data_IF_232363091119
#
_entry.id   IF_232363091119
#
_cell.length_a   1.000
_cell.length_b   1.000
_cell.length_c   1.000
_cell.angle_alpha   90.00
_cell.angle_beta   90.00
_cell.angle_gamma   90.00
#
_symmetry.space_group_name_H-M   'P 1'
#
loop_
_entity.id
_entity.type
_entity.pdbx_description
1 polymer ?
#
# COMPACT_ATOMS: atom_id res chain seq x y z
N UNK A 1 -1.76 -26.63 15.58
CA UNK A 1 -2.02 -24.89 15.87
C UNK A 1 -2.91 -24.23 15.89
N UNK A 2 -3.50 -23.07 16.85
CA UNK A 2 -4.90 -23.07 17.06
C UNK A 2 -5.10 -21.66 15.46
N UNK A 3 -6.52 -21.95 15.33
CA UNK A 3 -6.73 -20.78 13.94
C UNK A 3 -6.65 -19.61 14.13
N UNK A 4 -6.82 -19.22 15.49
CA UNK A 4 -6.64 -17.50 15.86
C UNK A 4 -5.13 -17.39 15.75
N UNK A 5 -4.01 -18.60 16.26
CA UNK A 5 -2.83 -18.02 16.45
C UNK A 5 -2.33 -18.13 14.88
N UNK A 6 -2.96 -18.73 14.31
CA UNK A 6 -2.69 -18.62 12.21
C UNK A 6 -3.05 -17.48 11.66
N UNK A 7 -4.15 -17.04 11.91
CA UNK A 7 -4.64 -15.50 11.86
C UNK A 7 -3.79 -14.46 12.18
N UNK A 8 -3.60 -14.80 12.63
CA UNK A 8 -2.57 -13.82 13.52
C UNK A 8 -0.94 -13.64 12.76
N UNK A 9 -0.46 -14.58 12.91
CA UNK A 9 0.89 -15.21 12.33
C UNK A 9 0.64 -14.89 10.60
N UNK A 10 -0.45 -15.26 9.70
CA UNK A 10 -1.28 -14.72 8.44
C UNK A 10 -1.00 -13.04 8.20
N UNK A 11 -1.88 -12.43 9.31
CA UNK A 11 -1.99 -11.17 9.32
C UNK A 11 -0.55 -10.58 9.39
N UNK A 12 0.48 -10.58 10.03
CA UNK A 12 1.98 -10.17 10.27
C UNK A 12 2.21 -10.57 9.42
N UNK A 13 2.47 -11.49 8.40
CA UNK A 13 3.05 -12.24 7.23
C UNK A 13 2.45 -11.04 6.24
N UNK A 14 1.96 -10.67 5.95
CA UNK A 14 1.05 -10.30 4.95
C UNK A 14 1.42 -8.56 5.46
N UNK A 15 0.88 -7.97 6.29
CA UNK A 15 1.47 -6.90 6.48
C UNK A 15 3.07 -6.42 6.63
N UNK A 16 3.93 -7.56 6.90
CA UNK A 16 5.14 -7.20 6.46
C UNK A 16 5.50 -7.55 4.83
N UNK A 17 4.64 -8.58 3.62
CA UNK A 17 4.72 -8.61 2.70
C UNK A 17 4.26 -7.40 2.20
N UNK A 18 3.31 -6.94 2.34
CA UNK A 18 3.05 -5.42 1.66
C UNK A 18 3.77 -4.80 1.42
N UNK A 19 4.37 -4.42 2.75
CA UNK A 19 5.58 -3.31 3.16
C UNK A 19 6.60 -3.91 2.40
N UNK A 20 7.19 -4.35 2.32
CA UNK A 20 8.30 -5.05 1.26
C UNK A 20 8.26 -5.02 -0.14
N UNK A 21 6.72 -5.18 -0.59
CA UNK A 21 6.90 -4.77 -1.60
C UNK A 21 6.49 -3.44 -1.91
N UNK A 22 5.75 -2.28 -0.88
CA UNK A 22 5.77 -1.51 -1.18
C UNK A 22 3.81 -0.78 -1.76
N UNK A 23 3.90 0.39 -1.58
CA UNK A 23 2.50 1.04 -1.64
C UNK A 23 1.74 1.15 -3.27
N UNK A 24 3.62 1.70 -3.99
CA UNK A 24 2.71 1.83 -4.99
C UNK A 24 2.70 0.92 -6.42
N UNK A 25 3.37 -0.58 -5.94
CA UNK A 25 2.51 -1.82 -6.30
C UNK A 25 1.28 -2.14 -6.34
N UNK A 26 0.99 -1.42 -5.10
CA UNK A 26 -0.47 -1.99 -4.82
C UNK A 26 -1.72 -1.07 -5.45
N UNK A 27 -1.20 0.39 -5.76
CA UNK A 27 -1.79 0.98 -6.00
C UNK A 27 -1.98 0.78 -7.66
N UNK A 28 -1.60 0.27 -8.26
CA UNK A 28 -0.92 0.03 -10.11
C UNK A 28 -0.99 -1.12 -10.51
N UNK A 29 -2.59 -2.25 -10.15
CA UNK A 29 -2.02 -3.74 -10.20
C UNK A 29 -2.24 -3.56 -11.95
N UNK A 30 -1.17 -4.51 -12.78
CA UNK A 30 -1.34 -5.26 -13.80
C UNK A 30 -2.65 -6.26 -13.91
N UNK A 31 -3.37 -6.79 -14.84
CA UNK A 31 -4.04 -7.94 -14.82
C UNK A 31 -3.18 -8.83 -14.09
N UNK A 32 -1.82 -9.56 -14.64
CA UNK A 32 -1.37 -10.30 -14.43
C UNK A 32 -1.13 -10.34 -12.32
N UNK A 33 -0.92 -8.88 -11.96
CA UNK A 33 -1.26 -9.12 -10.57
C UNK A 33 -2.02 -9.50 -9.99
N UNK A 34 -3.27 -8.93 -10.50
CA UNK A 34 -4.43 -9.62 -9.76
C UNK A 34 -5.00 -10.78 -9.89
N UNK A 35 -4.17 -11.66 -11.03
CA UNK A 35 -4.68 -13.28 -10.80
C UNK A 35 -3.14 -13.83 -9.68
N UNK A 36 -2.25 -13.23 -9.69
CA UNK A 36 -1.04 -13.61 -8.50
C UNK A 36 -1.72 -13.28 -7.30
N UNK A 37 -2.88 -12.58 -6.82
CA UNK A 37 -3.40 -11.97 -5.64
C UNK A 37 -4.07 -13.23 -5.42
N UNK A 38 -4.85 -13.43 -6.47
CA UNK A 38 -6.19 -14.58 -6.33
C UNK A 38 -5.54 -15.83 -6.05
N UNK A 39 -4.24 -16.42 -6.61
CA UNK A 39 -3.35 -17.80 -6.43
C UNK A 39 -3.23 -17.28 -5.06
N UNK A 40 -2.75 -15.93 -4.41
CA UNK A 40 -1.96 -15.68 -2.92
C UNK A 40 -2.75 -16.05 -1.99
N UNK A 41 -3.97 -15.65 -2.21
CA UNK A 41 -5.31 -15.26 -1.61
C UNK A 41 -5.75 -16.52 -1.37
N UNK A 42 -5.67 -17.68 -2.36
CA UNK A 42 -6.10 -19.55 -1.99
C UNK A 42 -5.35 -19.99 -1.37
N UNK A 43 -3.79 -19.71 -1.71
CA UNK A 43 -2.73 -20.38 -0.70
C UNK A 43 -2.23 -20.08 0.94
N UNK A 44 -3.38 -18.73 1.20
CA UNK A 44 -3.50 -18.31 2.39
C UNK A 44 -4.46 -18.91 2.80
N UNK A 45 -5.05 -19.16 1.94
CA UNK A 45 -6.37 -19.71 2.65
C UNK A 45 -6.30 -21.28 3.02
N UNK A 46 -5.66 -21.65 2.09
CA UNK A 46 -5.53 -22.86 2.49
C UNK A 46 -4.61 -23.37 4.10
N UNK A 47 -4.05 -21.96 3.88
CA UNK A 47 -2.89 -22.65 5.34
C UNK A 47 -3.45 -21.80 6.32
N UNK A 48 -4.67 -21.06 6.48
CA UNK A 48 -5.51 -20.65 7.57
C UNK A 48 -6.31 -21.52 7.87
N UNK A 49 -7.26 -22.16 6.75
CA UNK A 49 -8.29 -22.75 7.34
C UNK A 49 -8.22 -24.27 7.70
N UNK A 50 -6.90 -25.17 6.83
CA UNK A 50 -6.89 -26.29 6.45
C UNK A 50 -7.88 -26.77 5.94
N UNK A 51 -8.36 -27.94 6.61
CA UNK A 51 -9.93 -28.59 6.96
C UNK A 51 -10.84 -28.11 7.47
N UNK A 52 -11.05 -26.95 7.99
CA UNK A 52 -12.33 -26.09 8.76
C UNK A 52 -13.12 -25.09 7.77
N UNK A 53 -13.85 -25.95 7.68
CA UNK A 53 -14.92 -25.01 6.60
C UNK A 53 -16.03 -24.38 6.85
N UNK A 54 -15.83 -24.31 9.02
CA UNK A 54 -16.93 -23.90 9.13
C UNK A 54 -16.88 -22.29 9.60
N UNK A 55 -18.27 -22.06 9.44
CA UNK A 55 -18.66 -20.57 9.62
C UNK A 55 -18.55 -19.83 11.16
N UNK A 56 -17.96 -20.98 12.25
CA UNK A 56 -17.46 -20.57 13.43
C UNK A 56 -16.06 -20.23 13.08
N UNK A 57 -14.99 -20.64 12.22
CA UNK A 57 -13.72 -21.07 12.26
C UNK A 57 -13.96 -19.17 10.89
N UNK A 58 -14.33 -18.90 10.08
CA UNK A 58 -14.44 -18.02 9.35
C UNK A 58 -14.66 -16.86 9.98
N UNK A 59 -15.60 -16.69 11.04
CA UNK A 59 -15.94 -15.78 12.31
C UNK A 59 -14.74 -15.66 12.28
N UNK A 60 -13.94 -16.45 13.23
CA UNK A 60 -12.77 -16.10 14.27
C UNK A 60 -11.79 -15.62 13.17
N UNK A 61 -11.57 -15.87 11.81
CA UNK A 61 -10.72 -15.42 11.51
C UNK A 61 -10.62 -14.01 11.28
N UNK A 62 -11.83 -13.64 10.43
CA UNK A 62 -12.75 -12.30 10.22
C UNK A 62 -12.43 -11.38 11.59
N UNK A 63 -12.77 -12.05 12.65
CA UNK A 63 -12.68 -11.16 13.55
C UNK A 63 -11.62 -10.67 14.32
N UNK A 64 -10.47 -11.99 14.22
CA UNK A 64 -9.04 -11.88 14.48
C UNK A 64 -8.35 -10.58 13.50
N UNK A 65 -8.67 -10.55 12.13
CA UNK A 65 -7.85 -9.55 11.32
C UNK A 65 -8.52 -8.37 11.70
N UNK A 66 -9.63 -8.03 12.24
CA UNK A 66 -9.96 -6.81 11.85
C UNK A 66 -10.04 -6.31 13.30
N UNK A 67 -9.75 -7.16 14.75
CA UNK A 67 -9.28 -6.48 15.81
C UNK A 67 -7.77 -6.47 15.58
N UNK A 68 -7.38 -7.21 14.51
CA UNK A 68 -5.94 -6.87 14.52
C UNK A 68 -5.48 -5.40 14.11
N UNK A 69 -6.36 -5.34 12.88
CA UNK A 69 -6.38 -4.08 12.03
C UNK A 69 -6.96 -2.62 12.80
N UNK A 70 -7.80 -2.77 13.82
CA UNK A 70 -7.85 -1.70 14.72
C UNK A 70 -6.94 -1.31 15.64
N UNK A 71 -6.05 -2.52 16.13
CA UNK A 71 -5.19 -2.30 17.24
C UNK A 71 -3.88 -1.34 16.18
N UNK A 72 -3.98 -2.01 15.18
CA UNK A 72 -2.08 -1.07 14.69
C UNK A 72 -2.92 0.16 14.13
N UNK A 73 -3.96 0.49 13.72
CA UNK A 73 -4.54 2.02 13.37
C UNK A 73 -4.65 2.97 14.72
N UNK A 74 -5.03 2.15 15.60
CA UNK A 74 -5.18 2.79 17.10
C UNK A 74 -4.09 3.10 17.31
N UNK A 75 -2.74 2.16 17.53
CA UNK A 75 -1.54 2.44 17.75
C UNK A 75 -0.52 2.64 16.89
N UNK A 76 -1.18 3.27 15.21
CA UNK A 76 -0.57 4.48 14.36
C UNK A 76 -0.72 6.08 14.86
N UNK A 77 -2.20 5.47 15.38
CA UNK A 77 -2.89 7.26 16.03
C UNK A 77 -2.13 7.64 17.15
N UNK A 78 -2.17 6.47 18.20
CA UNK A 78 -1.62 6.70 19.25
C UNK A 78 -0.35 6.95 19.56
N UNK A 79 0.97 6.48 18.46
CA UNK A 79 2.16 6.77 18.34
C UNK A 79 2.42 7.00 17.06
N UNK A 80 2.90 8.75 17.22
CA UNK A 80 3.23 8.90 15.97
C UNK A 80 4.63 8.51 15.20
N UNK A 81 5.43 8.11 15.65
CA UNK A 81 6.69 7.57 15.26
C UNK A 81 6.55 6.17 14.93
N UNK A 82 5.21 5.16 14.75
CA UNK A 82 4.90 4.12 14.57
C UNK A 82 3.81 4.43 12.85
N UNK A 83 3.55 5.42 13.21
CA UNK A 83 2.63 5.96 11.85
C UNK A 83 3.18 5.42 10.37
N UNK A 84 4.54 6.12 10.53
CA UNK A 84 5.19 5.99 9.06
C UNK A 84 5.39 4.53 8.64
N UNK A 85 5.74 3.68 9.70
CA UNK A 85 6.11 2.32 9.20
C UNK A 85 4.85 1.48 9.11
N UNK A 86 3.74 2.06 10.06
CA UNK A 86 2.24 1.23 9.76
C UNK A 86 1.70 2.02 8.35
N UNK A 87 1.21 2.99 8.15
CA UNK A 87 0.22 3.80 7.64
C UNK A 87 1.57 4.23 5.75
N UNK A 88 2.47 4.76 6.22
CA UNK A 88 3.38 5.21 5.70
C UNK A 88 2.88 6.99 5.22
N UNK A 89 3.96 7.33 4.65
CA UNK A 89 4.03 9.09 4.84
C UNK A 89 3.96 10.05 3.11
N UNK A 90 3.29 10.69 3.04
CA UNK A 90 3.02 11.88 1.71
C UNK A 90 4.78 11.73 1.14
N UNK A 91 5.11 11.87 0.43
CA UNK A 91 6.63 12.30 0.09
C UNK A 91 6.40 13.37 -1.23
N UNK A 92 7.09 14.11 -1.11
CA UNK A 92 6.91 15.10 -2.41
C UNK A 92 8.20 15.01 -3.29
N UNK A 93 8.02 14.29 -4.49
CA UNK A 93 8.63 13.98 -5.50
C UNK A 93 9.18 14.78 -7.19
N UNK A 94 8.02 15.88 -6.82
CA UNK A 94 8.47 16.94 -7.43
C UNK A 94 8.01 18.63 -7.02
N UNK A 95 9.04 19.11 -7.64
CA UNK A 95 8.25 20.61 -6.33
C UNK A 95 8.73 21.68 -7.31
N UNK A 96 8.23 22.97 -8.11
CA UNK A 96 8.17 23.81 -8.99
C UNK A 96 8.70 23.54 -10.29
N UNK A 97 8.41 22.50 -10.68
CA UNK A 97 8.82 21.67 -12.39
C UNK A 97 9.86 20.93 -11.83
N UNK A 98 10.60 21.07 -11.01
CA UNK A 98 11.90 20.47 -10.62
C UNK A 98 11.84 18.64 -9.94
N UNK A 99 12.05 17.73 -10.33
CA UNK A 99 12.06 16.37 -9.96
C UNK A 99 13.17 16.20 -8.93
N UNK A 100 12.39 15.69 -7.94
CA UNK A 100 13.17 15.40 -6.49
C UNK A 100 14.35 14.02 -6.71
N UNK A 101 14.95 13.83 -7.27
CA UNK A 101 15.68 12.59 -7.73
C UNK A 101 15.68 11.45 -6.19
N UNK A 102 16.31 12.24 -5.14
CA UNK A 102 16.27 11.38 -4.19
C UNK A 102 15.38 10.61 -3.96
N UNK A 103 14.07 11.45 -3.82
CA UNK A 103 12.97 10.63 -3.38
C UNK A 103 12.20 9.77 -4.50
N UNK A 104 12.67 10.20 -5.58
CA UNK A 104 12.36 9.07 -6.54
C UNK A 104 12.62 7.87 -6.64
N UNK A 105 14.22 7.99 -6.02
CA UNK A 105 14.85 6.60 -6.19
C UNK A 105 14.35 6.03 -4.39
N UNK A 106 13.77 6.64 -3.66
CA UNK A 106 13.86 6.04 -2.08
C UNK A 106 12.19 5.53 -2.42
N UNK A 107 11.31 5.82 -3.68
CA UNK A 107 10.16 5.72 -3.60
C UNK A 107 10.07 4.36 -5.14
N UNK A 108 11.55 4.41 -5.08
CA UNK A 108 11.58 3.48 -6.25
C UNK A 108 10.57 3.63 -7.92
N UNK A 109 10.72 5.42 -8.05
CA UNK A 109 9.52 5.66 -8.84
C UNK A 109 10.97 6.05 -10.15
N UNK A 110 10.40 5.82 -11.58
CA UNK A 110 11.16 6.20 -12.48
C UNK A 110 10.36 7.55 -12.96
N UNK A 111 11.88 8.21 -13.45
CA UNK A 111 10.48 10.02 -14.01
C UNK A 111 9.56 9.51 -15.43
N UNK A 112 9.61 8.40 -16.54
CA UNK A 112 8.60 8.07 -17.51
C UNK A 112 7.46 7.92 -16.63
N UNK A 113 7.12 7.01 -15.26
CA UNK A 113 6.32 6.95 -14.75
C UNK A 113 6.09 8.20 -14.02
N UNK A 114 6.11 9.22 -13.44
CA UNK A 114 6.01 10.32 -12.96
C UNK A 114 5.18 11.24 -14.09
N UNK A 115 5.75 11.21 -15.42
CA UNK A 115 5.54 11.70 -16.75
C UNK A 115 3.79 10.96 -17.16
N UNK A 116 4.07 9.80 -16.94
CA UNK A 116 2.47 9.09 -17.48
C UNK A 116 1.78 9.65 -16.53
N UNK A 117 1.76 9.74 -15.11
CA UNK A 117 1.05 10.01 -14.04
C UNK A 117 0.42 11.13 -14.28
N UNK A 118 1.02 12.03 -14.39
CA UNK A 118 1.03 13.56 -15.13
C UNK A 118 0.27 13.34 -16.15
N UNK A 119 -0.03 12.78 -17.06
CA UNK A 119 -0.52 12.82 -18.76
C UNK A 119 -2.17 12.53 -18.12
N UNK A 120 -2.08 11.25 -16.96
CA UNK A 120 -3.42 10.77 -16.99
C UNK A 120 -4.30 12.09 -16.07
N UNK A 121 -3.48 12.93 -15.33
CA UNK A 121 -4.13 14.08 -14.50
C UNK A 121 -3.92 15.45 -15.50
N UNK A 122 -4.31 14.99 -17.34
CA UNK A 122 -4.10 16.29 -17.84
C UNK A 122 -2.89 17.20 -17.96
N UNK A 123 -1.60 16.82 -17.42
CA UNK A 123 -0.91 17.97 -17.23
C UNK A 123 0.49 17.11 -18.38
N UNK A 124 0.28 18.26 -19.52
CA UNK A 124 1.30 18.32 -20.75
C UNK A 124 2.79 17.78 -20.29
N UNK A 125 2.69 19.25 -19.22
CA UNK A 125 4.95 19.15 -18.80
C UNK A 125 5.09 19.00 -17.13
N UNK A 126 5.50 18.51 -16.74
CA UNK A 126 5.90 18.78 -15.70
C UNK A 126 6.20 20.24 -15.04
N UNK A 127 7.03 21.12 -15.45
CA UNK A 127 7.20 22.31 -15.39
C UNK A 127 5.92 23.25 -14.97
N UNK A 128 4.46 22.66 -15.43
CA UNK A 128 3.39 23.49 -15.13
C UNK A 128 3.08 22.59 -13.51
N UNK A 129 3.59 22.19 -12.90
CA UNK A 129 3.62 21.31 -11.44
C UNK A 129 4.26 21.67 -10.24
N UNK A 130 3.99 22.55 -9.65
CA UNK A 130 4.07 23.08 -8.36
C UNK A 130 4.56 22.00 -7.32
N UNK A 131 3.77 21.00 -6.67
CA UNK A 131 4.05 19.90 -6.13
C UNK A 131 3.39 18.93 -6.83
N UNK A 132 4.10 17.76 -6.90
CA UNK A 132 3.78 16.18 -7.32
C UNK A 132 3.89 15.07 -6.14
N UNK A 133 2.63 15.10 -5.37
CA UNK A 133 2.93 14.19 -4.41
C UNK A 133 3.27 12.81 -4.07
N UNK A 134 3.38 11.78 -3.93
CA UNK A 134 3.45 10.16 -3.67
C UNK A 134 2.27 10.43 -2.24
N UNK A 135 1.14 9.37 -2.58
CA UNK A 135 0.42 10.08 -1.53
C UNK A 135 0.65 8.28 -0.48
N UNK A 136 -0.10 8.05 0.67
CA UNK A 136 0.08 6.60 1.21
C UNK A 136 -0.16 5.86 0.27
N UNK A 137 -1.12 6.00 -0.59
CA UNK A 137 -1.77 4.88 -1.42
C UNK A 137 -1.40 3.91 -2.55
N UNK A 138 -0.50 5.23 -2.49
CA UNK A 138 0.84 5.01 -3.87
C UNK A 138 0.13 5.78 -5.25
N UNK A 139 -0.74 6.41 -5.27
CA UNK A 139 -0.84 7.37 -5.87
C UNK A 139 -0.31 8.50 -5.87
N UNK A 140 -0.01 9.17 -7.20
CA UNK A 140 0.60 10.66 -7.38
C UNK A 140 -0.44 11.57 -7.29
N UNK A 141 -0.57 12.37 -6.63
CA UNK A 141 -1.31 13.74 -6.82
C UNK A 141 -0.44 14.53 -7.01
N UNK A 142 -1.30 15.80 -7.99
CA UNK A 142 -0.16 16.76 -8.44
C UNK A 142 -1.53 18.34 -8.64
N UNK A 143 -0.30 19.13 -8.01
CA UNK A 143 -0.94 20.64 -7.76
C UNK A 143 -0.20 21.23 -8.69
N UNK A 144 -0.98 21.88 -9.74
CA UNK A 144 -0.48 22.59 -10.85
C UNK A 144 0.09 24.16 -10.11
N UNK A 145 1.00 24.78 -10.94
CA UNK A 145 1.20 26.18 -10.74
C UNK A 145 0.42 27.12 -10.56
N UNK A 146 -0.21 27.93 -10.26
CA UNK A 146 -0.98 29.14 -10.29
C UNK A 146 -0.56 29.97 -11.54
N UNK A 147 -1.67 30.28 -12.30
CA UNK A 147 -1.06 31.13 -13.41
C UNK A 147 -1.32 32.68 -12.86
#
# INVERSE_FOLDING_TARGET
>A
MDLVVRAIVVFFFVLVLTRVIGRRELSQLAPFDLILLIILGDALQQGLTQDDYSVTGAVLIVGTFAVLQVTMSWLGFRFARLRPILEGEPVIIVEDGKVIARNLKRERLTLEEVAESARLHEIASLDEVRWAVIERNGEISFIKKSS
#
